data_IF_325270747853
#
_entry.id   IF_325270747853
#
_cell.length_a   1.000
_cell.length_b   1.000
_cell.length_c   1.000
_cell.angle_alpha   90.00
_cell.angle_beta   90.00
_cell.angle_gamma   90.00
#
_symmetry.space_group_name_H-M   'P 1'
#
loop_
_entity.id
_entity.type
_entity.pdbx_description
1 polymer ?
#
# COMPACT_ATOMS: atom_id res chain seq x y z
N UNK A 1 12.68 25.96 -19.59
CA UNK A 1 10.98 26.28 -20.15
C UNK A 1 11.38 25.18 -21.71
N UNK A 2 11.37 24.14 -21.53
CA UNK A 2 11.30 23.66 -23.26
C UNK A 2 10.75 22.10 -23.02
N UNK A 3 10.10 22.38 -24.43
CA UNK A 3 9.48 20.60 -25.39
C UNK A 3 8.41 20.14 -24.40
N UNK A 4 6.69 20.84 -24.68
CA UNK A 4 5.78 19.87 -24.51
C UNK A 4 4.97 19.76 -25.79
N UNK A 5 5.62 19.55 -26.95
CA UNK A 5 5.06 19.91 -28.65
C UNK A 5 4.38 19.17 -29.05
N UNK A 6 4.19 17.64 -28.44
CA UNK A 6 3.26 16.90 -28.70
C UNK A 6 1.62 16.53 -27.97
N UNK A 7 0.80 17.01 -28.45
CA UNK A 7 -0.68 16.76 -28.10
C UNK A 7 -0.59 15.07 -28.81
N UNK A 8 -1.73 15.01 -28.15
CA UNK A 8 -1.65 13.74 -28.69
C UNK A 8 -0.81 12.40 -28.53
N UNK A 9 0.71 12.43 -27.86
CA UNK A 9 1.27 11.23 -27.60
C UNK A 9 0.61 9.74 -27.78
N UNK A 10 0.82 8.87 -28.69
CA UNK A 10 -0.18 7.38 -28.27
C UNK A 10 1.14 7.02 -26.80
N UNK A 11 0.28 6.15 -25.88
CA UNK A 11 0.52 6.18 -24.73
C UNK A 11 1.46 4.58 -24.73
N UNK A 12 2.70 4.30 -25.05
CA UNK A 12 2.88 2.69 -25.36
C UNK A 12 2.38 1.73 -24.18
N UNK A 13 1.71 0.92 -24.33
CA UNK A 13 0.78 -0.05 -23.47
C UNK A 13 1.70 -1.63 -23.79
N UNK A 14 2.64 -1.64 -22.89
CA UNK A 14 3.21 -2.88 -22.97
C UNK A 14 2.73 -3.68 -21.79
N UNK A 15 3.41 -4.94 -21.91
CA UNK A 15 2.71 -6.07 -20.87
C UNK A 15 2.41 -5.87 -19.53
N UNK A 16 3.04 -4.73 -18.66
CA UNK A 16 2.94 -4.48 -17.04
C UNK A 16 1.72 -3.26 -17.02
N UNK A 17 1.83 -2.28 -17.85
CA UNK A 17 0.43 -1.47 -18.10
C UNK A 17 -0.77 -2.31 -18.29
N UNK A 18 -0.85 -2.94 -19.13
CA UNK A 18 -2.10 -3.99 -19.76
C UNK A 18 -2.41 -4.77 -18.08
N UNK A 19 -1.46 -5.62 -17.96
CA UNK A 19 -1.64 -5.85 -16.97
C UNK A 19 -2.35 -5.41 -15.38
N UNK A 20 -1.51 -4.25 -15.66
CA UNK A 20 -2.10 -2.80 -13.78
C UNK A 20 -3.73 -2.50 -14.30
N UNK A 21 -3.92 -2.03 -15.44
CA UNK A 21 -5.22 -1.70 -16.22
C UNK A 21 -6.10 -2.62 -16.08
N UNK A 22 -5.41 -4.25 -15.91
CA UNK A 22 -6.59 -5.32 -16.43
C UNK A 22 -7.14 -5.54 -14.77
N UNK A 23 -5.93 -5.42 -14.29
CA UNK A 23 -6.21 -5.90 -12.74
C UNK A 23 -6.94 -4.38 -11.80
N UNK A 24 -7.11 -3.22 -12.36
CA UNK A 24 -7.44 -1.91 -11.58
C UNK A 24 -9.15 -2.64 -12.54
N UNK A 25 -9.81 -2.60 -13.63
CA UNK A 25 -10.75 -3.22 -14.44
C UNK A 25 -11.92 -3.77 -13.64
N UNK A 26 -10.59 -4.92 -12.78
CA UNK A 26 -11.40 -5.96 -12.48
C UNK A 26 -11.65 -5.86 -11.13
N UNK A 27 -10.90 -5.05 -10.30
CA UNK A 27 -11.01 -4.68 -8.74
C UNK A 27 -11.89 -3.80 -8.98
N UNK A 28 -12.62 -2.82 -9.90
CA UNK A 28 -13.74 -1.91 -9.83
C UNK A 28 -14.59 -2.21 -9.55
N UNK A 29 -15.20 -3.56 -10.26
CA UNK A 29 -16.49 -4.40 -10.06
C UNK A 29 -16.42 -5.09 -8.41
N UNK A 30 -15.68 -4.80 -7.72
CA UNK A 30 -16.06 -5.23 -6.03
C UNK A 30 -15.75 -4.04 -5.10
N UNK A 31 -15.40 -2.98 -5.98
CA UNK A 31 -15.07 -2.06 -5.21
C UNK A 31 -16.00 -1.43 -4.72
N UNK A 32 -16.04 -0.54 -3.24
CA UNK A 32 -17.28 0.24 -2.54
C UNK A 32 -18.05 1.26 -3.47
N UNK A 33 -17.20 1.42 -4.60
CA UNK A 33 -17.52 2.34 -5.19
C UNK A 33 -16.42 3.95 -5.09
N UNK A 34 -16.19 4.66 -6.01
CA UNK A 34 -15.79 5.98 -6.65
C UNK A 34 -15.89 7.04 -4.96
N UNK A 35 -14.77 6.62 -3.84
CA UNK A 35 -14.38 7.80 -2.86
C UNK A 35 -13.62 8.85 -3.07
N UNK A 36 -13.25 9.31 -4.23
CA UNK A 36 -12.18 9.92 -4.65
C UNK A 36 -12.12 11.42 -4.10
N UNK A 37 -13.37 11.79 -3.83
CA UNK A 37 -13.50 13.11 -3.36
C UNK A 37 -13.12 13.15 -1.78
N UNK A 38 -13.45 12.35 -0.99
CA UNK A 38 -13.02 12.38 0.44
C UNK A 38 -11.83 11.91 0.86
N UNK A 39 -10.88 11.53 0.22
CA UNK A 39 -9.42 10.91 0.97
C UNK A 39 -8.70 11.84 1.29
N UNK A 40 -7.83 11.80 2.05
CA UNK A 40 -7.11 12.46 3.12
C UNK A 40 -7.60 14.11 3.46
N UNK A 41 -8.71 14.33 3.35
CA UNK A 41 -9.33 15.72 4.37
C UNK A 41 -9.56 14.93 5.59
N UNK A 42 -8.15 14.77 6.47
CA UNK A 42 -8.25 15.16 8.06
C UNK A 42 -7.43 15.03 8.41
N UNK A 43 -7.07 15.27 9.84
CA UNK A 43 -6.03 15.56 10.35
C UNK A 43 -5.90 14.26 11.27
N UNK A 44 -4.70 14.35 11.95
CA UNK A 44 -3.92 12.60 12.82
C UNK A 44 -5.20 12.44 14.13
N UNK A 45 -5.82 13.76 14.74
CA UNK A 45 -6.79 14.02 15.69
C UNK A 45 -7.95 12.93 15.31
N UNK A 46 -8.20 12.78 14.33
CA UNK A 46 -9.56 12.02 13.46
C UNK A 46 -9.39 10.98 13.46
N UNK A 47 -8.06 10.12 13.59
CA UNK A 47 -7.62 8.91 13.46
C UNK A 47 -8.76 7.90 14.15
N UNK A 48 -9.16 7.30 13.45
CA UNK A 48 -10.40 5.99 14.23
C UNK A 48 -9.30 4.83 14.84
N UNK A 49 -8.49 4.65 14.28
CA UNK A 49 -7.19 3.66 14.45
C UNK A 49 -6.00 4.37 14.08
N UNK A 50 -4.89 4.11 15.49
CA UNK A 50 -3.61 4.19 15.14
C UNK A 50 -2.59 3.13 15.19
N UNK A 51 -1.58 3.07 14.55
CA UNK A 51 -0.84 1.45 14.42
C UNK A 51 0.88 2.03 14.08
N UNK A 52 1.44 1.17 14.60
CA UNK A 52 3.40 1.70 14.17
C UNK A 52 3.56 0.27 13.51
N UNK A 53 4.54 0.73 12.63
CA UNK A 53 4.85 -0.17 11.72
C UNK A 53 6.82 -0.22 11.68
N UNK A 54 7.22 -1.85 11.98
CA UNK A 54 8.92 -1.57 11.82
C UNK A 54 9.00 -2.88 11.09
N UNK A 55 10.31 -2.97 10.44
CA UNK A 55 10.90 -3.92 9.92
C UNK A 55 12.61 -3.92 10.05
N UNK A 56 12.64 -4.97 9.91
CA UNK A 56 14.17 -5.96 9.94
C UNK A 56 15.32 -6.29 8.81
N UNK A 57 16.10 -6.74 9.22
CA UNK A 57 16.30 -7.86 7.96
C UNK A 57 16.00 -8.95 8.36
N UNK A 58 15.60 -9.34 9.52
CA UNK A 58 15.12 -10.76 9.75
C UNK A 58 13.61 -11.41 9.56
N UNK A 59 12.74 -10.34 9.98
CA UNK A 59 11.31 -9.53 10.34
C UNK A 59 10.53 -8.19 10.20
N UNK A 60 9.24 -8.35 10.47
CA UNK A 60 8.66 -7.57 10.27
C UNK A 60 7.66 -7.13 12.08
N UNK A 61 7.23 -6.10 12.26
CA UNK A 61 6.30 -5.98 13.17
C UNK A 61 5.56 -4.98 12.74
N UNK A 62 3.98 -5.23 13.77
CA UNK A 62 3.03 -3.88 14.07
C UNK A 62 2.74 -3.84 14.99
N UNK A 63 2.25 -2.87 15.77
CA UNK A 63 1.66 -2.85 17.26
C UNK A 63 0.74 -1.68 17.25
N UNK A 64 -0.39 -1.78 17.99
CA UNK A 64 -1.75 -1.05 17.90
C UNK A 64 -2.16 -1.71 19.18
N UNK A 65 -2.68 -0.01 20.11
CA UNK A 65 -3.87 -0.39 21.19
C UNK A 65 -3.30 -1.77 22.34
N UNK A 66 -1.89 -1.43 22.52
CA UNK A 66 -1.64 -2.75 23.12
C UNK A 66 -1.13 -4.09 22.79
N UNK A 67 -1.71 -4.35 21.59
CA UNK A 67 -1.53 -5.47 20.73
C UNK A 67 0.08 -5.70 20.19
N UNK A 68 0.74 -6.38 19.85
CA UNK A 68 2.02 -6.54 19.39
C UNK A 68 2.03 -7.90 18.61
N UNK A 69 2.45 -7.80 17.06
CA UNK A 69 2.70 -9.08 16.04
C UNK A 69 3.83 -8.73 15.59
N UNK A 70 5.21 -9.66 15.61
CA UNK A 70 6.36 -9.80 14.94
C UNK A 70 5.96 -11.02 13.92
N UNK A 71 6.22 -11.03 13.42
CA UNK A 71 6.52 -12.21 11.88
C UNK A 71 8.12 -12.43 11.53
N UNK A 72 8.19 -13.41 11.41
CA UNK A 72 9.97 -14.06 11.07
C UNK A 72 9.62 -14.20 9.54
N UNK A 73 10.59 -13.46 8.90
CA UNK A 73 10.64 -13.99 7.05
C UNK A 73 12.04 -14.58 6.82
N UNK A 74 11.71 -16.29 7.02
CA UNK A 74 12.91 -17.17 6.31
C UNK A 74 12.87 -17.50 5.38
N UNK A 75 13.87 -16.76 4.80
CA UNK A 75 14.78 -17.10 3.19
C UNK A 75 14.69 -18.47 3.20
N UNK A 76 14.08 -18.88 2.20
CA UNK A 76 13.95 -20.10 1.26
C UNK A 76 15.38 -20.35 0.30
N UNK A 77 16.20 -21.70 0.75
CA UNK A 77 17.48 -21.33 -0.16
C UNK A 77 17.15 -21.33 -1.34
N UNK A 78 18.27 -20.49 -2.17
CA UNK A 78 17.81 -20.28 -3.90
C UNK A 78 17.13 -18.97 -4.06
N UNK A 79 16.11 -18.47 -3.05
CA UNK A 79 15.23 -17.21 -3.58
C UNK A 79 16.16 -15.89 -3.20
N UNK A 80 15.80 -14.60 -3.88
CA UNK A 80 16.30 -13.24 -3.78
C UNK A 80 15.93 -13.06 -2.10
N UNK A 81 17.11 -12.69 -1.77
CA UNK A 81 16.10 -11.93 -0.11
C UNK A 81 15.57 -10.29 -0.50
N UNK A 82 14.14 -10.80 0.28
CA UNK A 82 13.41 -9.58 0.33
C UNK A 82 14.21 -8.26 0.75
N UNK A 83 14.32 -7.25 -0.13
CA UNK A 83 15.20 -6.17 0.84
C UNK A 83 13.94 -5.80 1.83
N UNK A 84 15.14 -4.70 2.15
CA UNK A 84 14.60 -3.60 3.69
C UNK A 84 12.96 -3.25 3.70
N UNK A 85 12.79 -2.43 2.21
CA UNK A 85 12.01 -1.79 1.83
C UNK A 85 10.49 -2.31 1.22
N UNK A 86 10.92 -3.51 0.60
CA UNK A 86 9.90 -4.30 0.83
C UNK A 86 8.89 -5.06 1.59
N UNK A 87 10.13 -5.19 3.12
CA UNK A 87 9.66 -5.33 4.51
C UNK A 87 8.99 -4.11 5.31
N UNK A 88 9.54 -3.54 4.95
CA UNK A 88 8.41 -2.12 5.81
C UNK A 88 7.23 -1.81 4.65
N UNK A 89 6.99 -2.21 3.76
CA UNK A 89 5.80 -1.72 3.04
C UNK A 89 4.86 -3.50 3.18
N UNK A 90 5.42 -4.26 3.43
CA UNK A 90 4.69 -5.70 3.71
C UNK A 90 4.64 -5.70 5.59
N UNK A 91 5.15 -4.73 6.34
CA UNK A 91 4.74 -4.60 7.81
C UNK A 91 3.16 -3.60 7.23
N UNK A 92 2.98 -2.69 7.04
CA UNK A 92 1.99 -1.51 6.74
C UNK A 92 0.91 -2.37 6.03
N UNK A 93 1.18 -3.52 5.07
CA UNK A 93 0.24 -4.02 4.71
C UNK A 93 0.03 -5.29 5.55
N UNK A 94 0.41 -5.88 6.22
CA UNK A 94 0.03 -6.86 7.33
C UNK A 94 -0.40 -6.13 8.48
N UNK A 95 -0.28 -5.08 8.91
CA UNK A 95 -1.10 -4.21 9.91
C UNK A 95 -2.54 -3.65 8.98
N UNK A 96 -2.23 -2.92 7.88
CA UNK A 96 -3.44 -2.54 7.03
C UNK A 96 -4.55 -3.80 6.76
N UNK A 97 -4.28 -4.97 6.54
CA UNK A 97 -5.08 -6.37 6.45
C UNK A 97 -5.56 -7.07 7.50
N UNK A 98 -4.68 -6.73 8.51
CA UNK A 98 -5.67 -7.39 9.81
C UNK A 98 -6.58 -6.09 10.34
N UNK A 99 -6.13 -4.73 10.21
CA UNK A 99 -7.59 -4.19 10.29
C UNK A 99 -8.82 -3.60 9.66
N UNK A 100 -8.37 -3.93 7.95
CA UNK A 100 -9.39 -4.33 7.68
C UNK A 100 -10.14 -5.59 7.03
N UNK A 101 -9.53 -6.45 7.54
CA UNK A 101 -10.11 -7.65 7.92
C UNK A 101 -11.48 -7.71 9.33
N UNK A 102 -11.28 -6.90 10.23
CA UNK A 102 -12.44 -6.51 11.11
C UNK A 102 -14.15 -6.59 10.87
N UNK A 103 -15.05 -7.10 11.48
CA UNK A 103 -16.51 -7.02 10.84
C UNK A 103 -16.73 -5.84 10.46
N UNK A 104 -16.21 -4.64 11.18
CA UNK A 104 -16.63 -3.05 11.28
C UNK A 104 -15.26 -2.91 10.95
N UNK A 105 -14.12 -2.18 9.76
CA UNK A 105 -13.13 -1.75 9.46
C UNK A 105 -13.33 -0.21 9.99
N UNK A 106 -12.34 0.08 10.31
CA UNK A 106 -12.20 1.86 10.89
C UNK A 106 -11.89 2.79 9.71
N UNK A 107 -12.23 4.13 9.80
CA UNK A 107 -12.54 4.69 8.24
C UNK A 107 -11.13 5.14 8.21
N UNK A 108 -10.91 6.02 9.15
CA UNK A 108 -9.66 7.03 9.03
C UNK A 108 -8.16 6.19 9.78
N UNK A 109 -7.01 5.43 9.67
CA UNK A 109 -6.09 4.82 9.79
C UNK A 109 -4.88 5.55 9.73
N UNK A 110 -4.12 6.07 10.36
CA UNK A 110 -3.08 7.13 10.97
C UNK A 110 -2.12 5.38 10.95
N UNK A 111 -0.99 5.58 10.37
CA UNK A 111 0.09 4.32 10.21
C UNK A 111 1.22 5.18 10.43
N UNK A 112 2.07 5.25 11.44
CA UNK A 112 3.51 5.67 11.61
C UNK A 112 4.31 4.00 11.19
N UNK A 113 5.14 4.81 10.56
CA UNK A 113 6.42 4.33 9.93
C UNK A 113 7.66 5.09 10.08
N UNK A 114 8.99 4.49 10.01
CA UNK A 114 10.30 5.02 10.17
C UNK A 114 10.87 5.35 8.55
N UNK A 115 10.06 4.41 7.53
CA UNK A 115 10.22 4.37 6.31
C UNK A 115 10.16 5.59 5.51
N UNK A 116 10.32 6.40 5.16
CA UNK A 116 10.37 7.16 4.38
C UNK A 116 9.93 6.74 2.73
N UNK A 117 10.49 6.12 2.69
CA UNK A 117 10.26 5.47 1.26
C UNK A 117 9.09 4.61 0.77
N UNK A 118 8.90 4.03 2.20
CA UNK A 118 7.04 3.58 1.99
C UNK A 118 6.05 4.28 2.22
N UNK A 119 6.44 5.83 2.64
CA UNK A 119 5.41 6.97 2.31
C UNK A 119 5.67 7.39 1.08
N UNK A 120 6.39 7.54 0.42
CA UNK A 120 6.47 8.03 -0.53
C UNK A 120 5.61 7.36 -1.96
N UNK A 121 6.14 6.02 -1.44
CA UNK A 121 5.45 5.13 -2.82
C UNK A 121 4.00 4.94 -2.36
N UNK A 122 3.60 5.00 -1.21
CA UNK A 122 2.06 4.84 -0.90
C UNK A 122 1.56 6.50 -1.38
N UNK A 123 2.26 7.49 -1.21
CA UNK A 123 1.88 8.80 -1.57
C UNK A 123 1.63 9.04 -2.98
N UNK A 124 2.52 8.25 -3.76
CA UNK A 124 3.28 8.78 -5.15
C UNK A 124 2.12 7.37 -5.95
N UNK A 125 1.43 6.26 -5.35
CA UNK A 125 0.70 5.65 -6.25
C UNK A 125 2.14 4.35 -7.39
N UNK A 126 3.12 4.52 -7.34
CA UNK A 126 4.70 4.57 -7.97
C UNK A 126 5.69 3.98 -7.37
N UNK A 127 5.83 2.76 -8.08
CA UNK A 127 6.60 1.79 -7.71
C UNK A 127 7.82 1.76 -8.86
N UNK A 128 9.03 1.67 -8.29
CA UNK A 128 10.26 1.56 -9.42
C UNK A 128 10.52 0.19 -9.78
N UNK A 129 10.16 -0.66 -8.84
CA UNK A 129 10.61 -2.13 -8.52
C UNK A 129 9.11 -2.69 -8.68
N UNK A 130 9.24 -4.11 -9.68
CA UNK A 130 8.01 -5.12 -9.59
C UNK A 130 7.57 -5.28 -8.54
N UNK A 131 8.88 -5.92 -7.51
CA UNK A 131 8.26 -5.93 -6.02
C UNK A 131 7.39 -5.65 -5.45
N UNK A 132 8.05 -4.06 -5.23
CA UNK A 132 7.52 -3.09 -4.43
C UNK A 132 5.99 -2.94 -5.04
N UNK A 133 5.49 -2.82 -6.15
CA UNK A 133 4.15 -2.22 -7.15
C UNK A 133 3.00 -3.50 -6.60
N UNK A 134 3.52 -4.70 -6.48
CA UNK A 134 3.38 -6.16 -5.88
C UNK A 134 2.06 -5.93 -4.39
N UNK A 135 2.38 -5.70 -4.16
CA UNK A 135 2.22 -4.84 -2.31
C UNK A 135 1.39 -3.73 -2.00
N UNK A 136 1.88 -2.92 -3.07
CA UNK A 136 1.33 -1.35 -3.28
C UNK A 136 -0.07 -1.74 -4.16
N UNK A 137 -0.15 -2.36 -5.09
CA UNK A 137 -1.53 -3.16 -5.92
C UNK A 137 -2.26 -3.62 -4.48
N UNK A 138 -1.81 -4.56 -3.71
CA UNK A 138 -2.64 -5.55 -2.68
C UNK A 138 -3.16 -4.07 -1.87
N UNK A 139 -2.61 -3.13 -0.94
CA UNK A 139 -2.62 -1.60 -0.52
C UNK A 139 -3.72 -1.52 -0.67
N UNK A 140 -3.89 -0.92 -2.29
CA UNK A 140 -4.95 -0.04 -2.67
C UNK A 140 -5.56 -0.96 -2.76
N UNK A 141 -5.57 -2.27 -3.10
CA UNK A 141 -6.94 -3.28 -3.84
C UNK A 141 -7.76 -3.11 -2.10
N UNK A 142 -6.87 -3.08 -1.11
CA UNK A 142 -7.56 -3.26 -0.03
C UNK A 142 -7.92 -1.75 0.73
N UNK A 143 -7.90 -0.58 0.50
CA UNK A 143 -8.69 0.52 0.66
C UNK A 143 -9.89 1.13 0.02
N UNK A 144 -9.76 0.58 -1.83
CA UNK A 144 -10.92 0.33 -2.68
C UNK A 144 -11.85 -0.86 -2.48
N UNK A 145 -11.55 -1.53 -1.52
CA UNK A 145 -12.52 -2.41 -1.55
C UNK A 145 -13.14 -2.17 0.03
N UNK A 146 -12.30 -1.99 0.63
CA UNK A 146 -13.26 -1.44 2.46
C UNK A 146 -13.18 0.10 2.70
N UNK A 147 -12.88 0.66 1.71
CA UNK A 147 -13.21 2.50 1.99
C UNK A 147 -12.18 2.92 3.44
N UNK A 148 -11.22 2.26 3.87
CA UNK A 148 -10.38 2.58 4.70
C UNK A 148 -9.45 3.80 3.82
N UNK A 149 -9.39 4.82 4.70
CA UNK A 149 -8.54 6.03 3.90
C UNK A 149 -7.48 6.10 5.25
N UNK A 150 -5.93 6.20 4.40
CA UNK A 150 -4.30 6.20 4.95
C UNK A 150 -4.04 7.55 5.09
#
# INVERSE_FOLDING_TARGET
MSDKTLQFQAIPINGEVHRDLTWFSDLLQNAIGIRFVDSQIWEDSMADFVGWTDASSAGLSFVYAGNSFCYQLHSTEGKTPVDIFSRELLAILSLLHHIASKPTPPCHILIYSDSLDSVEILNSLSARAQSHNAILLVISAIVLKTGVDL
#
